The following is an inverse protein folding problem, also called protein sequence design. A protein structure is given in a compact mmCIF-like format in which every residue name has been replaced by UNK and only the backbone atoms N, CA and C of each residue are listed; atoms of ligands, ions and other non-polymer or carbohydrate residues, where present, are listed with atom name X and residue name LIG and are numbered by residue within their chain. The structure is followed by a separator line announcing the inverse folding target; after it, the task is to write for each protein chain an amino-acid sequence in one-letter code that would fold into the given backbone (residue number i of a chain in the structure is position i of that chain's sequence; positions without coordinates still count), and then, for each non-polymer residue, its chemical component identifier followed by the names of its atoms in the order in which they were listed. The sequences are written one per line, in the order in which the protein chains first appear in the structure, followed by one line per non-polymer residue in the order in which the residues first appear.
data_IF_672101571764
#
_entry.id   IF_672101571764
#
_cell.length_a   1.000
_cell.length_b   1.000
_cell.length_c   1.000
_cell.angle_alpha   90.00
_cell.angle_beta   90.00
_cell.angle_gamma   90.00
#
_symmetry.space_group_name_H-M   'P 1'
#
loop_
_entity.id
_entity.type
_entity.pdbx_description
1 polymer ?
#
# COMPACT_ATOMS: atom_id res chain seq x y z
N UNK A 1 10.65 31.02 6.34
CA UNK A 1 9.65 30.69 5.50
C UNK A 1 8.96 29.71 7.12
N UNK A 2 7.73 29.61 6.97
CA UNK A 2 6.83 28.38 7.84
C UNK A 2 6.30 27.31 6.67
N UNK A 3 6.17 26.47 7.56
CA UNK A 3 5.63 25.04 6.96
C UNK A 3 3.82 25.42 6.64
N UNK A 4 3.94 24.73 6.00
CA UNK A 4 1.93 25.37 5.49
C UNK A 4 1.36 24.08 6.11
N UNK A 5 0.37 25.01 6.94
CA UNK A 5 -0.32 23.36 8.05
C UNK A 5 -1.66 22.36 7.81
N UNK A 6 -1.22 21.35 7.24
CA UNK A 6 -1.88 20.65 6.57
C UNK A 6 -2.34 19.06 7.34
N UNK A 7 -1.59 19.07 7.97
CA UNK A 7 -1.28 17.64 9.18
C UNK A 7 -1.68 17.82 10.53
N UNK A 8 -3.00 17.37 11.53
CA UNK A 8 -3.33 17.30 12.74
C UNK A 8 -2.16 16.50 13.43
N UNK A 9 -0.99 16.97 13.93
CA UNK A 9 0.14 16.84 14.32
C UNK A 9 -0.04 16.02 15.65
N UNK A 10 0.27 14.90 15.98
CA UNK A 10 0.74 14.84 18.20
C UNK A 10 1.91 15.41 17.72
N UNK A 11 1.92 16.08 19.47
CA UNK A 11 3.04 16.68 20.13
C UNK A 11 4.41 15.63 20.36
N UNK A 12 4.76 14.87 19.21
CA UNK A 12 5.72 13.70 19.37
C UNK A 12 6.77 13.90 18.40
N UNK A 13 8.10 14.11 18.54
CA UNK A 13 9.18 14.21 17.67
C UNK A 13 10.33 13.12 18.02
N UNK A 14 10.04 12.39 16.34
CA UNK A 14 10.24 11.04 16.59
C UNK A 14 12.03 11.03 15.54
N UNK A 15 12.78 10.98 16.18
CA UNK A 15 14.69 10.66 16.12
C UNK A 15 15.16 9.77 15.63
N UNK A 16 14.64 8.50 15.94
CA UNK A 16 15.29 7.12 16.12
C UNK A 16 14.32 6.17 15.63
N UNK A 17 14.93 5.05 14.77
CA UNK A 17 14.19 4.17 14.96
C UNK A 17 15.27 2.63 15.02
N UNK A 18 14.30 1.52 15.08
CA UNK A 18 15.20 0.21 14.85
C UNK A 18 13.75 -1.02 15.10
N UNK A 19 13.86 -1.57 13.98
CA UNK A 19 12.79 -2.83 13.91
C UNK A 19 11.48 -2.20 13.99
N UNK A 20 10.35 -2.39 15.24
CA UNK A 20 8.95 -2.29 15.14
C UNK A 20 8.97 -1.18 16.15
N UNK A 21 10.72 -0.74 16.97
CA UNK A 21 10.45 0.51 17.85
C UNK A 21 10.74 1.92 17.21
N UNK A 22 10.47 2.91 17.53
CA UNK A 22 10.62 4.38 17.22
C UNK A 22 11.02 5.08 18.30
N UNK A 23 11.89 6.24 18.71
CA UNK A 23 12.67 6.98 20.07
C UNK A 23 12.23 8.28 19.33
N UNK A 24 11.13 9.08 20.72
CA UNK A 24 11.20 10.76 20.58
C UNK A 24 13.18 11.07 20.62
N UNK A 25 12.64 12.63 20.55
CA UNK A 25 13.73 13.51 21.29
C UNK A 25 13.96 13.80 22.64
N UNK A 26 13.16 12.87 23.49
CA UNK A 26 13.16 12.90 25.02
C UNK A 26 13.59 11.28 25.30
N UNK A 27 14.14 10.79 24.45
CA UNK A 27 14.44 8.83 24.37
C UNK A 27 13.40 8.37 24.63
N UNK A 28 11.93 8.53 24.67
CA UNK A 28 10.51 7.86 25.01
C UNK A 28 10.75 6.76 23.99
N UNK A 29 11.01 5.29 24.13
CA UNK A 29 10.35 4.32 23.47
C UNK A 29 9.30 4.01 23.24
N UNK A 30 8.48 3.87 21.59
CA UNK A 30 7.20 3.54 20.86
C UNK A 30 7.55 2.64 20.38
N UNK A 31 6.22 1.45 20.46
CA UNK A 31 6.39 0.42 19.89
C UNK A 31 5.36 0.93 18.22
N UNK A 32 5.87 0.61 17.09
CA UNK A 32 5.52 0.92 15.87
C UNK A 32 4.67 -0.08 15.26
N UNK A 33 3.33 0.24 15.35
CA UNK A 33 2.00 -0.52 14.95
C UNK A 33 1.48 0.46 13.74
N UNK A 34 2.11 1.32 13.26
CA UNK A 34 1.80 2.08 12.48
C UNK A 34 2.62 1.88 11.15
N UNK A 35 3.71 1.63 11.17
CA UNK A 35 5.06 1.55 10.06
C UNK A 35 4.70 3.22 8.96
N UNK A 36 4.28 4.46 9.79
CA UNK A 36 4.48 5.55 8.82
C UNK A 36 3.48 5.04 7.40
N UNK A 37 1.79 4.46 7.83
CA UNK A 37 1.15 4.45 6.99
C UNK A 37 1.17 2.69 5.91
N UNK A 38 1.86 2.28 6.50
CA UNK A 38 2.21 0.99 6.21
C UNK A 38 4.00 1.01 5.44
N UNK A 39 4.30 2.32 5.63
CA UNK A 39 5.23 2.40 4.29
C UNK A 39 6.99 1.49 4.78
N UNK A 40 7.04 1.57 6.12
CA UNK A 40 8.22 0.74 6.78
C UNK A 40 7.82 -0.94 6.82
N UNK A 41 8.53 -1.58 5.76
CA UNK A 41 7.85 -3.27 5.27
C UNK A 41 9.11 -4.18 6.46
N UNK A 42 10.41 -3.27 6.22
CA UNK A 42 11.53 -4.38 6.87
C UNK A 42 11.76 -4.16 8.32
N UNK A 43 11.15 -2.80 8.96
CA UNK A 43 11.26 -2.60 9.77
C UNK A 43 12.34 -1.22 9.75
N UNK A 44 12.60 -0.33 10.49
CA UNK A 44 13.39 0.69 10.94
C UNK A 44 14.90 0.40 10.60
N UNK A 45 15.98 1.24 10.19
CA UNK A 45 16.75 1.23 10.37
C UNK A 45 17.87 -0.28 10.09
N UNK A 46 17.37 -0.98 9.26
CA UNK A 46 17.47 -2.54 8.96
C UNK A 46 19.40 -2.47 8.84
N UNK A 47 20.22 -3.01 9.37
CA UNK A 47 21.72 -2.79 9.08
C UNK A 47 22.18 -3.30 7.61
N UNK A 48 21.32 -3.83 7.04
CA UNK A 48 21.79 -4.57 5.51
C UNK A 48 20.99 -3.30 4.53
N UNK A 49 19.73 -3.11 5.12
CA UNK A 49 19.40 -1.75 3.92
C UNK A 49 20.52 0.02 4.11
N UNK A 50 20.36 -0.19 5.53
CA UNK A 50 21.57 1.03 5.68
C UNK A 50 22.56 1.37 4.73
N UNK A 51 23.55 0.07 4.94
CA UNK A 51 24.89 -0.52 4.38
C UNK A 51 24.64 -0.22 2.32
N UNK A 52 23.79 -0.83 2.19
CA UNK A 52 23.45 -0.81 0.71
C UNK A 52 23.44 0.42 0.44
N UNK A 53 22.19 1.48 1.04
CA UNK A 53 21.96 2.62 0.88
C UNK A 53 23.48 3.66 0.54
N UNK A 54 24.08 3.42 1.61
CA UNK A 54 25.14 4.58 2.17
C UNK A 54 26.05 4.07 1.29
N UNK A 55 26.21 2.47 0.91
CA UNK A 55 27.59 2.32 0.09
C UNK A 55 26.69 3.09 -1.62
N UNK A 56 25.97 2.82 -1.75
CA UNK A 56 24.83 3.56 -2.86
C UNK A 56 25.45 5.32 -3.12
N UNK A 57 24.83 6.08 -2.28
CA UNK A 57 24.96 7.16 -2.34
C UNK A 57 26.38 7.43 -2.28
N UNK A 58 27.29 6.98 -1.39
CA UNK A 58 28.78 7.03 -1.82
C UNK A 58 29.59 6.65 -3.27
N UNK A 59 28.73 5.88 -4.06
CA UNK A 59 29.21 5.70 -5.57
C UNK A 59 28.43 6.16 -6.29
N UNK A 60 27.45 6.55 -6.60
CA UNK A 60 26.57 7.28 -7.53
C UNK A 60 24.61 7.12 -6.87
N UNK A 61 24.37 8.27 -6.24
CA UNK A 61 23.01 8.26 -6.74
C UNK A 61 22.30 8.90 -7.21
N UNK A 62 22.28 9.04 -8.18
CA UNK A 62 21.46 9.43 -9.46
C UNK A 62 22.38 9.71 -10.58
N UNK A 63 21.40 8.96 -11.86
CA UNK A 63 22.06 9.62 -13.57
C UNK A 63 20.61 9.45 -13.60
N UNK A 64 20.35 9.91 -15.07
CA UNK A 64 19.35 10.23 -16.28
C UNK A 64 19.11 9.00 -16.89
N UNK A 65 17.73 8.54 -17.37
CA UNK A 65 16.91 7.67 -17.63
C UNK A 65 17.11 7.25 -19.37
N UNK A 66 18.52 8.25 -19.68
CA UNK A 66 18.54 8.16 -20.97
C UNK A 66 19.61 7.52 -21.05
N UNK A 67 20.54 6.24 -20.49
CA UNK A 67 21.30 5.55 -20.26
C UNK A 67 20.87 4.60 -19.57
N UNK A 68 21.67 3.09 -19.33
CA UNK A 68 21.48 1.56 -18.69
C UNK A 68 21.75 2.08 -17.37
N UNK A 69 20.65 1.54 -16.79
CA UNK A 69 20.68 1.25 -15.24
C UNK A 69 20.87 -0.06 -15.11
N UNK A 70 21.58 -0.66 -14.78
CA UNK A 70 21.34 -2.55 -14.21
C UNK A 70 20.87 -2.77 -13.42
N UNK A 71 20.95 -1.76 -12.29
CA UNK A 71 20.13 -1.58 -10.78
C UNK A 71 18.23 -1.99 -10.99
N UNK A 72 18.08 -1.30 -12.36
CA UNK A 72 16.59 -1.21 -12.61
C UNK A 72 16.13 -2.84 -13.34
N UNK A 73 16.98 -3.04 -13.83
CA UNK A 73 16.61 -4.70 -14.28
C UNK A 73 16.85 -5.82 -13.09
N UNK A 74 17.71 -5.80 -12.39
CA UNK A 74 17.98 -6.17 -10.88
C UNK A 74 16.66 -6.38 -10.37
N UNK A 75 16.03 -4.98 -10.06
CA UNK A 75 14.79 -4.89 -9.56
C UNK A 75 14.02 -5.85 -10.05
N UNK A 76 13.49 -5.55 -11.14
CA UNK A 76 12.65 -6.43 -11.97
C UNK A 76 12.72 -7.63 -11.88
N UNK A 77 13.77 -8.24 -12.23
CA UNK A 77 14.42 -9.81 -11.77
C UNK A 77 13.43 -10.17 -11.09
N UNK A 78 14.36 -9.79 -9.78
CA UNK A 78 14.02 -9.79 -7.99
C UNK A 78 12.46 -9.91 -7.57
N UNK A 79 12.06 -8.96 -7.93
CA UNK A 79 10.31 -8.39 -7.77
C UNK A 79 9.65 -9.74 -8.72
N UNK A 80 9.61 -9.36 -10.11
CA UNK A 80 9.08 -11.20 -10.47
C UNK A 80 9.39 -11.92 -9.63
N UNK A 81 10.86 -12.53 -9.86
CA UNK A 81 10.90 -13.66 -9.55
C UNK A 81 9.82 -13.95 -7.48
N UNK A 82 10.12 -13.07 -6.92
CA UNK A 82 9.29 -13.20 -5.14
C UNK A 82 8.02 -13.15 -6.10
N UNK A 83 7.66 -12.47 -6.42
CA UNK A 83 5.78 -12.09 -6.84
C UNK A 83 5.22 -12.79 -7.51
N UNK A 84 5.76 -13.80 -8.17
CA UNK A 84 5.12 -14.56 -9.76
C UNK A 84 5.14 -14.30 -10.39
N UNK A 85 5.11 -12.53 -10.81
CA UNK A 85 4.53 -11.85 -12.06
C UNK A 85 6.21 -12.18 -12.89
N UNK A 86 7.08 -12.84 -13.20
CA UNK A 86 8.43 -12.76 -13.69
C UNK A 86 7.95 -12.29 -15.25
N UNK A 87 6.97 -12.85 -15.71
CA UNK A 87 6.24 -12.68 -16.79
C UNK A 87 6.10 -10.81 -17.70
N UNK A 88 5.80 -10.02 -16.26
CA UNK A 88 5.82 -9.02 -15.99
C UNK A 88 6.84 -7.88 -16.53
N UNK A 89 6.32 -7.08 -17.28
CA UNK A 89 7.28 -5.36 -17.17
C UNK A 89 7.30 -4.66 -16.06
N UNK A 90 8.29 -3.69 -15.86
CA UNK A 90 8.09 -2.96 -14.52
C UNK A 90 8.45 -1.22 -15.28
N UNK A 91 7.76 -0.54 -14.71
CA UNK A 91 7.65 0.81 -14.87
C UNK A 91 8.18 1.51 -13.77
N UNK A 92 9.37 1.87 -13.54
CA UNK A 92 9.63 3.03 -12.22
C UNK A 92 9.61 4.09 -11.61
N UNK A 93 8.96 4.26 -10.57
CA UNK A 93 8.86 5.84 -10.68
C UNK A 93 8.98 6.12 -8.98
N UNK A 94 8.38 7.22 -8.53
CA UNK A 94 8.06 7.78 -6.62
C UNK A 94 7.27 7.56 -6.13
N UNK A 95 6.11 7.90 -6.29
CA UNK A 95 5.09 7.59 -5.64
C UNK A 95 3.90 6.71 -5.87
N UNK A 96 3.12 6.06 -4.87
CA UNK A 96 2.20 5.88 -5.39
C UNK A 96 0.97 6.59 -6.10
N UNK A 97 0.63 7.36 -5.88
CA UNK A 97 0.05 8.19 -7.15
C UNK A 97 0.28 8.10 -8.34
N UNK A 98 2.15 8.46 -8.86
CA UNK A 98 2.06 8.33 -9.78
C UNK A 98 1.98 7.13 -10.40
N UNK A 99 2.09 5.89 -9.92
CA UNK A 99 1.93 4.68 -10.44
C UNK A 99 0.41 4.35 -10.54
N UNK A 100 -0.58 5.31 -9.61
CA UNK A 100 -1.71 4.78 -10.40
C UNK A 100 -2.39 5.71 -11.25
N UNK A 101 -1.41 6.96 -11.68
CA UNK A 101 -1.75 7.64 -12.63
C UNK A 101 -1.10 7.18 -13.50
N UNK A 102 -0.05 6.80 -13.98
CA UNK A 102 0.76 6.08 -15.30
C UNK A 102 -0.06 4.93 -15.81
N UNK A 103 -0.49 3.64 -14.82
CA UNK A 103 -1.53 3.00 -14.97
C UNK A 103 -2.63 2.98 -15.54
N UNK A 104 -3.07 4.30 -14.78
CA UNK A 104 -4.74 4.55 -15.59
C UNK A 104 -4.21 5.28 -17.25
N UNK A 105 -3.19 6.29 -17.15
CA UNK A 105 -2.90 6.45 -18.75
C UNK A 105 -2.52 5.67 -19.62
N UNK A 106 -1.48 4.66 -19.11
CA UNK A 106 -1.52 3.49 -19.86
C UNK A 106 -2.88 2.15 -20.37
N UNK A 107 -3.72 2.15 -19.53
CA UNK A 107 -4.81 1.62 -19.85
C UNK A 107 -5.70 2.59 -20.53
N UNK A 108 -5.86 3.84 -20.53
CA UNK A 108 -6.58 4.30 -21.75
C UNK A 108 -5.69 4.22 -22.97
N UNK A 109 -4.44 4.35 -23.24
CA UNK A 109 -3.90 4.51 -24.27
C UNK A 109 -4.14 3.00 -25.14
N UNK A 110 -4.23 1.75 -24.04
CA UNK A 110 -3.97 0.66 -24.96
C UNK A 110 -6.12 0.13 -25.60
N UNK A 111 -6.60 1.02 -24.91
CA UNK A 111 -8.17 0.90 -25.10
C UNK A 111 -9.14 2.05 -26.09
N UNK A 112 -8.68 3.82 -25.82
CA UNK A 112 -8.62 4.39 -26.20
C UNK A 112 -10.00 4.79 -25.65
N UNK A 113 -10.25 4.54 -24.58
CA UNK A 113 -11.77 5.09 -23.53
C UNK A 113 -10.93 5.96 -22.15
N UNK A 114 -12.16 7.00 -21.91
CA UNK A 114 -11.43 7.53 -20.46
C UNK A 114 -11.89 7.32 -19.49
N UNK A 115 -13.10 6.57 -19.35
CA UNK A 115 -14.28 6.15 -18.09
C UNK A 115 -13.06 5.18 -17.03
N UNK A 116 -13.38 5.08 -15.94
CA UNK A 116 -12.71 4.78 -14.87
C UNK A 116 -13.97 4.38 -13.82
N UNK A 117 -13.81 2.72 -13.49
CA UNK A 117 -14.63 2.43 -12.31
C UNK A 117 -13.87 2.56 -11.01
N UNK A 118 -14.29 2.82 -9.85
CA UNK A 118 -13.23 2.64 -8.59
C UNK A 118 -14.32 2.37 -7.47
N UNK A 119 -14.00 2.49 -6.67
CA UNK A 119 -15.11 1.83 -5.29
C UNK A 119 -15.27 2.81 -4.37
N UNK A 120 -16.34 3.10 -3.77
CA UNK A 120 -17.09 3.50 -2.38
C UNK A 120 -15.62 3.28 -1.17
N UNK A 121 -14.95 4.23 -0.65
CA UNK A 121 -14.24 4.40 0.24
C UNK A 121 -12.79 4.21 -0.54
N UNK A 122 -12.58 4.07 -1.41
CA UNK A 122 -11.04 3.80 -2.00
C UNK A 122 -10.52 5.11 -2.05
N UNK A 123 -8.92 4.52 -2.01
CA UNK A 123 -8.12 5.69 -1.71
C UNK A 123 -7.26 5.34 -2.58
N UNK A 124 -6.31 6.28 -3.97
CA UNK A 124 -5.46 5.98 -4.98
C UNK A 124 -4.75 7.16 -5.03
N UNK A 125 -4.82 8.01 -4.30
CA UNK A 125 -3.77 9.15 -4.54
C UNK A 125 -4.38 10.03 -4.39
N UNK A 126 -3.10 11.61 -4.72
CA UNK A 126 -3.67 12.86 -4.09
C UNK A 126 -3.22 13.79 -5.25
N UNK A 127 -2.91 13.30 -6.75
CA UNK A 127 -2.80 14.01 -7.81
C UNK A 127 -3.81 13.55 -8.85
N UNK A 128 -3.71 14.53 -9.90
CA UNK A 128 -4.96 15.04 -11.00
C UNK A 128 -6.13 13.43 -11.14
N UNK A 129 -5.79 12.36 -11.38
CA UNK A 129 -6.59 11.22 -11.90
C UNK A 129 -6.42 10.27 -10.15
N UNK A 130 -5.58 10.34 -9.87
CA UNK A 130 -5.25 9.43 -8.58
C UNK A 130 -6.24 10.05 -7.67
N UNK A 131 -6.46 11.95 -7.49
CA UNK A 131 -7.16 11.87 -6.70
C UNK A 131 -8.86 11.87 -6.75
N UNK A 132 -9.03 12.17 -8.54
CA UNK A 132 -10.35 11.38 -8.89
C UNK A 132 -10.75 10.19 -9.10
N UNK A 133 -9.84 9.25 -8.74
CA UNK A 133 -10.52 7.71 -8.73
C UNK A 133 -10.55 7.23 -6.93
N UNK A 134 -9.81 8.31 -6.08
CA UNK A 134 -10.03 8.33 -4.83
C UNK A 134 -11.27 8.84 -4.37
N UNK A 135 -12.30 7.80 -3.59
CA UNK A 135 -13.76 8.32 -3.00
C UNK A 135 -14.04 9.34 -1.94
N UNK A 136 -13.33 10.47 -1.77
CA UNK A 136 -13.64 11.50 -1.22
C UNK A 136 -13.64 12.80 -1.34
N UNK A 137 -14.59 13.36 -1.81
CA UNK A 137 -14.85 14.53 -2.34
C UNK A 137 -14.72 15.63 -1.72
N UNK A 138 -14.30 16.15 -0.30
CA UNK A 138 -13.24 16.98 0.21
C UNK A 138 -11.91 17.19 -0.10
N UNK A 139 -11.42 16.16 -1.10
CA UNK A 139 -9.71 16.54 -1.39
C UNK A 139 -9.84 16.16 -2.69
N UNK A 140 -10.70 16.13 -3.15
CA UNK A 140 -10.80 16.46 -5.37
C UNK A 140 -11.23 18.41 -5.11
N UNK A 141 -10.10 18.48 -5.52
CA UNK A 141 -10.06 20.33 -6.18
C UNK A 141 -11.04 20.23 -7.75
N UNK A 142 -11.56 21.21 -7.61
CA UNK A 142 -12.80 21.60 -9.07
C UNK A 142 -11.84 20.91 -10.21
N UNK A 143 -10.68 21.46 -10.15
CA UNK A 143 -9.56 20.79 -11.29
C UNK A 143 -9.15 19.97 -11.86
N UNK A 144 -9.67 19.12 -10.81
CA UNK A 144 -9.77 16.87 -10.66
C UNK A 144 -10.77 16.53 -10.73
N UNK A 145 -12.02 17.37 -10.74
CA UNK A 145 -13.46 16.83 -10.67
C UNK A 145 -13.59 16.73 -12.49
N UNK A 146 -13.19 15.89 -13.47
CA UNK A 146 -13.68 15.45 -14.81
C UNK A 146 -14.57 14.73 -15.10
N UNK A 147 -15.51 14.15 -14.23
CA UNK A 147 -16.66 13.49 -14.44
C UNK A 147 -16.30 12.09 -15.06
N UNK A 148 -15.03 11.40 -15.03
CA UNK A 148 -14.15 10.33 -15.86
C UNK A 148 -14.55 9.53 -14.60
N UNK A 149 -15.08 9.51 -13.59
CA UNK A 149 -14.84 8.08 -12.43
C UNK A 149 -16.31 7.96 -12.17
N UNK A 150 -16.95 6.99 -12.38
CA UNK A 150 -18.03 5.93 -11.67
C UNK A 150 -17.36 5.01 -10.51
N UNK A 151 -17.85 5.58 -9.27
CA UNK A 151 -17.67 4.99 -8.36
C UNK A 151 -18.73 3.69 -8.05
N UNK A 152 -18.65 2.43 -7.83
CA UNK A 152 -19.41 1.54 -7.20
C UNK A 152 -19.55 0.75 -5.84
N UNK A 153 -20.63 0.41 -5.11
CA UNK A 153 -20.18 -0.61 -4.12
C UNK A 153 -19.14 -1.32 -3.97
N UNK A 154 -18.22 -1.78 -3.00
CA UNK A 154 -17.63 -2.91 -3.08
C UNK A 154 -18.27 -4.10 -2.79
N UNK A 155 -18.37 -4.93 -3.49
CA UNK A 155 -18.84 -5.99 -3.83
C UNK A 155 -20.14 -6.48 -4.25
N UNK A 156 -20.60 -5.33 -5.06
CA UNK A 156 -21.52 -5.21 -6.13
C UNK A 156 -21.12 -5.47 -7.56
N UNK A 157 -21.54 -6.89 -7.77
CA UNK A 157 -21.12 -7.30 -9.03
C UNK A 157 -22.03 -7.26 -9.97
N UNK A 158 -23.34 -7.21 -9.64
CA UNK A 158 -24.55 -6.65 -10.45
C UNK A 158 -24.30 -5.28 -11.48
N UNK A 159 -23.90 -4.15 -10.13
CA UNK A 159 -23.59 -2.56 -10.43
C UNK A 159 -22.28 -3.25 -11.62
N UNK A 160 -21.01 -4.10 -11.04
CA UNK A 160 -19.92 -3.35 -11.84
C UNK A 160 -20.17 -4.05 -13.36
N UNK A 161 -21.00 -5.04 -13.57
CA UNK A 161 -21.79 -5.54 -15.18
C UNK A 161 -22.25 -4.81 -15.91
N UNK A 162 -23.50 -3.99 -15.03
CA UNK A 162 -24.16 -2.80 -15.79
C UNK A 162 -23.50 -2.01 -15.80
N UNK A 163 -22.42 -1.44 -15.58
CA UNK A 163 -21.57 -0.37 -15.91
C UNK A 163 -20.82 -0.75 -16.86
N UNK A 164 -19.76 -1.98 -16.90
CA UNK A 164 -18.88 -2.91 -17.80
C UNK A 164 -19.97 -2.70 -19.42
N UNK A 165 -20.71 -3.04 -19.13
CA UNK A 165 -21.77 -3.67 -20.50
C UNK A 165 -21.58 -2.35 -21.48
N UNK A 166 -21.73 -0.98 -20.80
CA UNK A 166 -22.11 0.24 -21.60
C UNK A 166 -20.73 0.34 -22.74
N UNK A 167 -19.59 -0.55 -22.31
CA UNK A 167 -18.53 -0.68 -23.29
C UNK A 167 -17.62 0.99 -23.45
N UNK A 168 -17.39 1.34 -22.50
CA UNK A 168 -16.96 3.20 -22.03
C UNK A 168 -15.24 3.08 -21.48
N UNK A 169 -15.63 2.38 -20.64
CA UNK A 169 -14.81 2.12 -19.18
C UNK A 169 -13.70 1.65 -19.96
N UNK A 170 -12.08 2.37 -19.81
CA UNK A 170 -11.33 2.08 -19.80
C UNK A 170 -10.40 1.10 -18.99
N UNK A 171 -10.72 1.29 -17.62
CA UNK A 171 -9.96 0.91 -16.48
C UNK A 171 -11.22 0.40 -15.00
N UNK A 172 -11.33 -0.46 -14.63
CA UNK A 172 -11.25 -0.64 -13.36
C UNK A 172 -9.91 -0.77 -12.31
N UNK A 173 -10.49 0.44 -11.11
CA UNK A 173 -8.68 -0.01 -10.34
C UNK A 173 -9.45 -0.28 -8.70
N UNK A 174 -8.62 -1.42 -7.85
CA UNK A 174 -9.24 -1.60 -7.08
C UNK A 174 -8.42 -2.22 -5.98
N UNK A 175 -7.88 -1.72 -4.66
CA UNK A 175 -6.77 -2.35 -3.38
C UNK A 175 -7.52 -3.69 -3.60
N UNK A 176 -5.94 -4.51 -2.85
CA UNK A 176 -6.42 -5.68 -2.57
C UNK A 176 -6.50 -5.94 -1.15
N UNK A 177 -6.94 -4.83 -0.82
CA UNK A 177 -7.45 -4.67 0.89
C UNK A 177 -7.54 -3.20 0.90
N UNK A 178 -8.73 -2.24 1.02
CA UNK A 178 -9.03 -1.20 0.91
C UNK A 178 -8.33 -0.82 2.70
N UNK A 179 -7.30 0.13 2.57
CA UNK A 179 -6.87 0.64 3.72
C UNK A 179 -7.30 1.96 4.28
N UNK A 180 -7.13 2.64 3.44
CA UNK A 180 -7.89 3.97 3.99
C UNK A 180 -9.40 3.60 4.27
N UNK A 181 -10.12 2.92 3.91
CA UNK A 181 -11.43 2.48 3.92
C UNK A 181 -11.46 1.83 5.04
N UNK A 182 -10.97 1.59 5.88
CA UNK A 182 -11.00 0.93 7.22
C UNK A 182 -10.62 -0.38 6.92
N UNK A 183 -9.89 -1.41 5.97
CA UNK A 183 -9.14 -2.75 6.05
C UNK A 183 -10.29 -3.24 5.66
N UNK A 184 -11.01 -2.80 3.99
CA UNK A 184 -12.17 -3.60 3.66
C UNK A 184 -12.25 -4.64 2.87
N UNK A 185 -12.11 -5.63 2.45
CA UNK A 185 -11.31 -6.30 2.02
C UNK A 185 -12.83 -6.96 0.83
N UNK A 186 -12.22 -6.99 -0.53
CA UNK A 186 -13.20 -7.42 -1.72
C UNK A 186 -13.16 -9.14 -1.34
N UNK A 187 -14.44 -9.43 -1.61
CA UNK A 187 -14.91 -10.80 -2.03
C UNK A 187 -14.35 -11.63 -2.85
N UNK A 188 -13.45 -12.79 -2.81
CA UNK A 188 -13.31 -13.61 -3.51
C UNK A 188 -14.08 -13.76 -5.18
N UNK A 189 -15.13 -14.13 -5.08
CA UNK A 189 -15.98 -13.94 -5.68
C UNK A 189 -16.49 -12.55 -6.75
N UNK A 190 -16.19 -11.53 -5.83
CA UNK A 190 -16.20 -9.89 -6.43
C UNK A 190 -14.63 -10.23 -7.33
N UNK A 191 -13.61 -10.18 -6.76
CA UNK A 191 -12.64 -10.15 -7.66
C UNK A 191 -12.36 -10.91 -8.76
N UNK A 192 -13.14 -12.17 -8.94
CA UNK A 192 -13.05 -13.19 -9.72
C UNK A 192 -14.11 -12.33 -11.26
N UNK A 193 -15.56 -11.72 -10.48
CA UNK A 193 -16.31 -11.38 -11.46
C UNK A 193 -16.01 -10.11 -11.95
N UNK A 194 -14.89 -9.45 -11.48
CA UNK A 194 -14.29 -8.06 -12.40
C UNK A 194 -13.14 -8.31 -13.20
N UNK A 195 -12.40 -9.61 -12.38
CA UNK A 195 -11.43 -10.32 -14.05
C UNK A 195 -11.96 -10.67 -15.67
N UNK A 196 -13.41 -11.10 -15.02
CA UNK A 196 -14.56 -12.17 -16.30
C UNK A 196 -14.91 -10.26 -16.85
N UNK A 197 -15.73 -9.98 -16.25
CA UNK A 197 -16.07 -8.66 -16.79
C UNK A 197 -15.36 -7.89 -17.81
N UNK A 198 -13.42 -7.29 -17.16
CA UNK A 198 -12.89 -6.90 -17.51
C UNK A 198 -12.24 -7.61 -19.24
N UNK A 199 -12.73 -9.10 -19.25
CA UNK A 199 -11.80 -9.96 -19.87
C UNK A 199 -12.73 -9.98 -21.18
N UNK A 200 -13.81 -10.10 -20.89
CA UNK A 200 -15.35 -9.39 -21.74
C UNK A 200 -15.35 -8.35 -22.73
N UNK A 201 -15.16 -7.12 -21.98
CA UNK A 201 -15.52 -6.15 -22.11
C UNK A 201 -14.03 -5.15 -22.67
N UNK A 202 -13.10 -6.10 -22.72
CA UNK A 202 -11.50 -5.23 -22.93
C UNK A 202 -11.19 -4.07 -22.33
N UNK A 203 -11.76 -4.10 -20.64
CA UNK A 203 -11.45 -3.11 -20.26
C UNK A 203 -10.03 -3.64 -19.46
N UNK A 204 -9.70 -2.94 -18.68
CA UNK A 204 -8.13 -2.80 -17.79
C UNK A 204 -8.54 -3.16 -16.46
N UNK A 205 -7.99 -4.45 -16.07
CA UNK A 205 -8.00 -4.63 -14.68
C UNK A 205 -7.03 -3.95 -13.51
N UNK A 206 -7.01 -2.98 -12.73
CA UNK A 206 -5.43 -2.45 -12.54
C UNK A 206 -5.80 -2.95 -10.54
N UNK A 207 -4.78 -3.60 -9.91
CA UNK A 207 -4.51 -3.62 -8.52
C UNK A 207 -3.53 -2.83 -8.02
N UNK A 208 -4.14 -1.58 -7.38
CA UNK A 208 -3.82 -1.18 -6.49
C UNK A 208 -3.05 -1.80 -5.02
N UNK A 209 -1.86 -2.62 -5.08
CA UNK A 209 -0.87 -3.15 -3.75
C UNK A 209 -0.23 -2.15 -3.56
N UNK A 210 -0.28 -1.09 -3.44
CA UNK A 210 0.04 0.50 -2.87
C UNK A 210 0.05 -0.17 -1.28
N UNK A 211 -0.60 -0.25 -0.42
CA UNK A 211 -0.58 -0.45 0.87
C UNK A 211 -0.66 -2.30 1.33
N UNK A 212 -1.63 -3.28 0.45
CA UNK A 212 -1.72 -4.05 0.73
C UNK A 212 -0.31 -5.29 0.27
N UNK A 213 0.39 -5.22 -0.51
CA UNK A 213 1.28 -6.05 -1.25
C UNK A 213 2.74 -6.01 -0.24
N UNK A 214 3.85 -6.39 -0.46
CA UNK A 214 4.97 -6.68 -0.21
C UNK A 214 5.49 -7.63 1.15
N UNK A 215 4.15 -8.18 1.25
CA UNK A 215 3.81 -9.17 2.22
C UNK A 215 2.88 -8.86 2.90
N UNK A 216 2.72 -7.33 3.23
CA UNK A 216 2.20 -6.88 4.13
C UNK A 216 0.54 -7.58 4.75
N UNK A 217 -0.32 -8.47 3.40
CA UNK A 217 -1.06 -9.38 3.83
C UNK A 217 -0.77 -11.10 4.28
N UNK A 218 0.14 -11.38 4.39
CA UNK A 218 0.59 -12.68 4.32
C UNK A 218 1.01 -13.03 3.46
N UNK A 219 0.42 -12.73 2.30
CA UNK A 219 1.53 -13.05 0.69
C UNK A 219 2.15 -11.66 0.00
N UNK A 220 2.59 -12.48 -1.02
CA UNK A 220 3.76 -11.27 -1.30
C UNK A 220 2.29 -9.99 -2.15
N UNK A 221 1.33 -10.07 -2.92
CA UNK A 221 0.12 -9.84 -2.94
C UNK A 221 -1.00 -10.02 -2.49
N UNK A 222 -1.89 -9.25 -1.78
CA UNK A 222 -3.45 -9.59 -1.58
C UNK A 222 -4.34 -10.40 -2.14
N UNK A 223 -4.29 -9.67 -3.58
CA UNK A 223 -5.47 -10.25 -4.78
C UNK A 223 -4.65 -11.88 -4.73
N UNK A 224 -3.77 -12.07 -4.45
CA UNK A 224 -3.03 -13.57 -4.69
C UNK A 224 -3.98 -14.52 -3.70
N UNK A 225 -4.48 -14.27 -2.51
CA UNK A 225 -5.68 -14.57 -2.17
C UNK A 225 -6.93 -14.93 -2.83
N UNK A 226 -7.66 -14.37 -3.96
CA UNK A 226 -8.29 -14.46 -5.02
C UNK A 226 -8.45 -15.22 -6.16
N UNK A 227 -6.97 -15.54 -6.69
CA UNK A 227 -6.29 -16.11 -7.88
C UNK A 227 -7.10 -15.76 -8.68
N UNK A 228 -6.47 -14.54 -8.83
CA UNK A 228 -6.75 -13.38 -10.22
C UNK A 228 -5.54 -12.95 -10.69
N UNK A 229 -5.34 -12.50 -11.57
CA UNK A 229 -4.19 -12.37 -12.17
C UNK A 229 -4.68 -10.63 -13.18
N UNK A 230 -4.40 -9.56 -12.40
CA UNK A 230 -4.90 -8.40 -12.91
C UNK A 230 -3.81 -7.91 -14.46
N UNK A 231 -4.27 -6.90 -15.06
CA UNK A 231 -3.58 -6.53 -16.24
C UNK A 231 -2.21 -5.45 -15.46
N UNK A 232 -2.56 -4.94 -14.56
CA UNK A 232 -1.43 -4.38 -13.68
C UNK A 232 -1.74 -4.43 -12.33
N UNK A 233 -0.27 -4.04 -11.66
CA UNK A 233 0.08 -4.03 -10.71
C UNK A 233 0.47 -3.03 -10.19
N UNK A 234 0.15 -1.22 -8.79
CA UNK A 234 0.90 -0.70 -8.73
C UNK A 234 1.31 -1.02 -7.40
N UNK A 235 2.46 -0.52 -7.50
CA UNK A 235 3.14 -0.74 -5.89
C UNK A 235 3.97 0.96 -5.28
N UNK A 236 3.84 0.81 -4.14
CA UNK A 236 4.92 1.84 -3.46
C UNK A 236 5.10 1.37 -2.10
N UNK A 237 5.34 2.63 -1.27
CA UNK A 237 5.58 2.02 0.24
C UNK A 237 6.64 0.63 0.62
N UNK A 238 6.21 -0.05 0.67
CA UNK A 238 6.83 -1.10 1.32
C UNK A 238 7.84 -1.37 0.46
N UNK A 239 8.14 -0.80 -0.97
CA UNK A 239 9.02 -1.25 -2.15
C UNK A 239 10.28 -0.69 -1.76
N UNK A 240 9.93 0.88 -1.05
CA UNK A 240 11.58 1.43 -0.84
C UNK A 240 11.73 1.79 0.56
N UNK A 241 10.72 1.16 1.53
CA UNK A 241 11.37 1.10 3.43
C UNK A 241 11.11 2.36 3.69
N UNK A 242 10.56 3.69 3.06
CA UNK A 242 11.19 4.79 3.68
C UNK A 242 11.75 5.79 2.48
N UNK A 243 12.20 5.00 2.11
CA UNK A 243 12.83 5.76 0.14
C UNK A 243 11.49 5.85 -0.33
N UNK A 244 11.47 6.97 -1.42
CA UNK A 244 10.29 7.39 -2.02
C UNK A 244 11.12 6.83 -3.36
N UNK A 245 9.93 5.45 -3.91
CA UNK A 245 9.61 4.65 -4.82
C UNK A 245 8.62 4.20 -5.09
N UNK A 246 8.07 3.78 -6.35
CA UNK A 246 6.83 2.79 -6.92
C UNK A 246 7.20 2.41 -8.02
N UNK A 247 6.36 1.53 -8.79
CA UNK A 247 6.34 1.07 -9.86
C UNK A 247 5.23 0.43 -10.37
N UNK A 248 4.98 0.42 -11.65
CA UNK A 248 3.81 -0.84 -12.08
C UNK A 248 4.28 -1.79 -12.70
N UNK A 249 4.18 -2.87 -12.25
CA UNK A 249 4.20 -4.13 -13.31
C UNK A 249 2.85 -4.00 -14.03
N UNK A 250 3.70 -4.59 -15.76
CA UNK A 250 2.49 -4.21 -16.83
C UNK A 250 2.49 -5.73 -17.28
N UNK A 251 1.62 -6.17 -17.61
CA UNK A 251 1.20 -7.49 -18.25
C UNK A 251 1.79 -7.75 -19.71
N UNK A 252 2.32 -8.54 -20.16
CA UNK A 252 2.79 -9.15 -21.45
C UNK A 252 1.85 -8.33 -22.77
N UNK A 253 0.54 -8.43 -22.33
CA UNK A 253 -0.41 -7.96 -23.43
C UNK A 253 -0.15 -6.41 -24.10
N UNK A 254 0.50 -5.87 -23.25
CA UNK A 254 0.92 -3.97 -23.63
C UNK A 254 1.97 -4.09 -24.04
N UNK A 255 2.23 -3.65 -25.48
CA UNK A 255 3.59 -3.01 -26.12
C UNK A 255 3.68 -1.52 -25.36
N UNK A 256 5.32 -1.52 -24.57
CA UNK A 256 6.09 -0.22 -24.70
C UNK A 256 6.05 0.78 -26.13
N UNK A 257 5.72 1.69 -25.95
CA UNK A 257 5.85 3.18 -26.61
C UNK A 257 6.80 4.36 -26.05
N UNK A 258 7.45 4.59 -26.88
CA UNK A 258 8.54 5.69 -26.61
C UNK A 258 7.71 7.07 -26.23
N UNK A 259 8.06 7.69 -25.44
CA UNK A 259 7.60 8.71 -24.56
C UNK A 259 5.99 8.81 -24.18
N UNK A 260 5.29 7.71 -23.95
CA UNK A 260 3.68 7.72 -23.76
C UNK A 260 3.82 7.71 -22.12
N UNK A 261 4.88 6.93 -21.26
CA UNK A 261 5.40 7.02 -19.74
C UNK A 261 6.20 7.75 -20.10
N UNK A 262 6.58 8.38 -18.55
CA UNK A 262 8.17 8.96 -18.68
C UNK A 262 8.10 9.66 -17.04
N UNK A 263 9.38 9.62 -16.41
CA UNK A 263 9.81 10.39 -15.20
C UNK A 263 11.19 10.58 -15.01
N UNK A 264 11.49 11.48 -14.38
CA UNK A 264 13.32 12.07 -14.39
C UNK A 264 13.71 11.27 -13.13
N UNK A 265 13.05 10.77 -11.72
CA UNK A 265 13.85 10.36 -10.74
C UNK A 265 13.37 8.87 -10.83
N UNK A 266 12.61 8.33 -11.26
CA UNK A 266 11.79 6.66 -11.33
C UNK A 266 13.15 6.34 -11.38
N UNK A 267 13.10 4.57 -10.74
CA UNK A 267 14.15 3.90 -10.86
C UNK A 267 15.75 4.49 -10.52
N UNK A 268 15.54 5.76 -10.12
CA UNK A 268 17.50 6.04 -9.74
C UNK A 268 18.15 5.07 -9.03
N UNK A 269 19.04 5.36 -8.78
CA UNK A 269 20.00 4.55 -8.33
C UNK A 269 20.17 3.85 -6.83
N UNK A 270 19.52 5.18 -6.07
CA UNK A 270 19.18 5.11 -4.54
C UNK A 270 17.89 4.25 -4.53
N UNK A 271 16.97 4.49 -5.29
CA UNK A 271 15.85 3.77 -5.11
C UNK A 271 16.37 2.34 -5.69
N UNK A 272 16.36 1.78 -6.31
CA UNK A 272 16.92 0.57 -6.98
C UNK A 272 17.81 -0.07 -5.63
N UNK A 273 18.67 0.33 -5.22
CA UNK A 273 19.66 -0.17 -3.97
C UNK A 273 18.76 -0.18 -2.87
N UNK A 274 17.75 0.51 -2.64
CA UNK A 274 16.89 0.74 -1.57
C UNK A 274 15.76 -0.34 -1.54
N UNK A 275 15.42 -0.65 -2.89
CA UNK A 275 14.86 -1.62 -3.52
C UNK A 275 14.95 -3.32 -2.95
N UNK A 276 15.89 -3.68 -3.77
CA UNK A 276 16.94 -4.70 -3.31
C UNK A 276 17.32 -4.97 -2.18
N UNK A 277 17.92 -3.92 -1.91
CA UNK A 277 18.12 -4.88 -0.05
C UNK A 277 16.95 -4.64 0.94
N UNK A 278 15.50 -4.32 0.62
CA UNK A 278 14.30 -4.48 1.12
C UNK A 278 13.68 -6.22 0.32
N UNK A 279 13.80 -6.29 -1.20
CA UNK A 279 13.56 -7.61 -1.58
C UNK A 279 14.78 -8.83 -0.86
N UNK A 280 16.11 -8.42 -0.88
CA UNK A 280 16.44 -9.27 0.00
C UNK A 280 16.33 -9.45 1.61
N UNK A 281 16.10 -8.76 2.29
CA UNK A 281 15.42 -8.67 3.83
C UNK A 281 14.49 -9.75 3.65
N UNK A 282 13.76 -9.37 3.44
CA UNK A 282 12.05 -9.97 3.23
C UNK A 282 12.27 -11.89 2.56
N UNK A 283 13.16 -11.65 2.19
CA UNK A 283 13.44 -13.37 1.58
C UNK A 283 14.18 -14.08 2.64
N UNK A 284 15.10 -12.97 3.39
CA UNK A 284 16.28 -13.77 4.13
C UNK A 284 15.54 -13.95 5.52
N UNK A 285 14.60 -13.30 5.93
CA UNK A 285 13.87 -13.26 7.38
C UNK A 285 12.67 -14.11 7.03
N UNK A 286 12.55 -14.45 6.03
CA UNK A 286 10.95 -14.91 5.73
C UNK A 286 9.56 -13.95 6.24
N UNK A 287 9.78 -12.32 5.69
CA UNK A 287 8.96 -11.98 6.52
C UNK A 287 7.89 -12.01 6.13
N UNK A 288 7.28 -12.86 4.59
CA UNK A 288 5.98 -12.85 4.18
C UNK A 288 5.03 -13.67 5.04
N UNK A 289 6.09 -14.94 5.66
CA UNK A 289 5.11 -16.29 6.54
C UNK A 289 5.38 -15.14 7.68
N UNK A 290 5.93 -14.24 8.33
CA UNK A 290 5.98 -13.70 9.59
C UNK A 290 4.73 -13.30 9.87
N UNK A 291 4.92 -12.13 8.17
CA UNK A 291 3.11 -11.01 8.85
C UNK A 291 1.86 -12.17 8.71
N UNK A 292 2.19 -13.79 7.88
CA UNK A 292 0.91 -14.18 7.95
C UNK A 292 0.72 -14.87 9.38
N UNK A 293 1.81 -15.55 10.10
CA UNK A 293 1.79 -15.83 11.50
C UNK A 293 1.71 -15.08 12.44
N UNK A 294 1.62 -13.72 12.50
CA UNK A 294 1.78 -12.76 13.45
C UNK A 294 0.58 -12.33 13.82
N UNK A 295 0.23 -11.82 12.43
CA UNK A 295 -0.85 -11.64 11.82
C UNK A 295 -2.10 -12.51 12.35
N UNK A 296 -2.23 -13.80 11.76
CA UNK A 296 -3.02 -14.87 12.00
C UNK A 296 -3.38 -14.85 13.77
N UNK A 297 -2.10 -14.66 14.74
CA UNK A 297 -2.32 -14.59 15.83
C UNK A 297 -3.13 -13.25 16.64
N UNK A 298 -2.07 -12.20 16.21
CA UNK A 298 -3.27 -10.82 16.32
C UNK A 298 -4.83 -11.12 16.70
N UNK A 299 -5.67 -11.38 14.92
CA UNK A 299 -6.77 -11.38 14.21
C UNK A 299 -7.49 -11.94 15.11
N UNK A 300 -6.96 -13.54 15.91
CA UNK A 300 -7.74 -14.68 16.69
C UNK A 300 -7.73 -13.66 17.87
N UNK A 301 -6.77 -13.32 18.71
CA UNK A 301 -6.49 -12.80 20.03
C UNK A 301 -7.58 -11.66 20.12
N UNK A 302 -7.76 -10.58 18.80
CA UNK A 302 -8.43 -9.24 19.24
C UNK A 302 -9.95 -9.59 19.16
N UNK A 303 -10.50 -10.55 18.05
CA UNK A 303 -11.79 -11.38 18.44
C UNK A 303 -12.57 -11.50 19.79
N UNK A 304 -11.45 -11.39 20.81
CA UNK A 304 -11.57 -12.00 22.33
C UNK A 304 -11.88 -10.68 22.79
N UNK A 305 -11.54 -9.46 22.20
CA UNK A 305 -11.59 -7.91 23.39
C UNK A 305 -13.07 -7.79 23.33
N UNK A 306 -14.10 -7.44 24.27
CA UNK A 306 -14.54 -6.74 25.04
C UNK A 306 -14.53 -5.14 24.40
N UNK A 307 -15.74 -4.88 23.66
CA UNK A 307 -15.18 -3.57 23.37
C UNK A 307 -15.25 -3.29 21.47
N UNK A 308 -14.91 -3.93 21.14
CA UNK A 308 -14.39 -4.33 19.78
C UNK A 308 -15.15 -4.67 19.28
N UNK A 309 -16.11 -3.79 18.32
CA UNK A 309 -16.95 -4.33 17.21
C UNK A 309 -16.98 -5.46 16.01
N UNK A 310 -16.19 -5.41 15.37
CA UNK A 310 -15.58 -5.63 14.30
C UNK A 310 -14.08 -6.23 14.19
N UNK A 311 -13.01 -7.43 14.44
CA UNK A 311 -11.39 -7.24 13.57
C UNK A 311 -11.43 -7.79 12.52
N UNK A 312 -10.84 -7.43 11.41
CA UNK A 312 -10.93 -8.01 9.78
C UNK A 312 -9.55 -7.82 9.54
N UNK A 313 -8.97 -8.16 8.63
CA UNK A 313 -7.96 -8.08 8.05
C UNK A 313 -7.30 -9.46 7.17
N UNK A 314 -5.77 -9.27 6.75
CA UNK A 314 -4.61 -10.45 6.73
C UNK A 314 -3.56 -9.96 6.61
N UNK A 315 -2.95 -11.09 7.43
CA UNK A 315 -1.68 -10.61 7.88
C UNK A 315 -1.74 -9.80 8.93
N UNK A 316 -0.22 -8.69 8.47
CA UNK A 316 -0.30 -7.73 9.45
C UNK A 316 -1.05 -6.41 9.08
N UNK A 317 -2.27 -6.41 8.13
CA UNK A 317 -2.80 -4.98 7.59
C UNK A 317 -4.55 -5.44 8.58
N UNK A 318 -4.55 -4.88 9.50
CA UNK A 318 -5.42 -5.16 10.81
C UNK A 318 -6.56 -3.92 10.71
N UNK A 319 -7.50 -4.06 10.69
CA UNK A 319 -8.96 -2.91 11.77
C UNK A 319 -9.47 -3.50 12.77
N UNK A 320 -9.22 -3.24 13.67
CA UNK A 320 -9.91 -2.69 14.92
C UNK A 320 -11.27 -2.17 14.40
N UNK A 321 -12.58 -1.91 14.42
CA UNK A 321 -13.99 -1.41 14.69
C UNK A 321 -14.19 -1.32 15.84
N UNK A 322 -14.76 -0.40 16.15
CA UNK A 322 -15.56 -0.11 17.54
C UNK A 322 -16.95 1.05 17.56
N UNK A 323 -17.71 0.59 18.33
CA UNK A 323 -18.79 1.40 18.32
C UNK A 323 -18.61 2.76 18.46
N UNK A 324 -17.86 3.60 19.22
CA UNK A 324 -17.53 4.47 19.94
C UNK A 324 -16.59 5.11 18.76
N UNK A 325 -16.55 6.58 19.07
CA UNK A 325 -15.50 6.77 18.55
C UNK A 325 -14.04 6.93 19.42
N UNK A 326 -12.73 6.55 18.22
CA UNK A 326 -11.72 6.06 18.92
C UNK A 326 -10.46 7.32 19.53
N UNK A 327 -11.01 8.31 19.54
CA UNK A 327 -10.02 9.51 19.23
C UNK A 327 -9.50 9.58 20.88
N UNK A 328 -9.99 9.10 21.74
CA UNK A 328 -9.50 9.58 23.09
C UNK A 328 -8.72 7.91 23.26
N UNK A 329 -9.38 6.62 22.98
CA UNK A 329 -8.61 5.53 23.03
C UNK A 329 -7.48 5.76 22.95
N UNK A 330 -6.85 6.09 21.07
CA UNK A 330 -6.23 6.51 20.56
C UNK A 330 -4.97 7.25 21.12
N UNK A 331 -5.60 8.11 21.43
CA UNK A 331 -4.56 9.44 22.47
C UNK A 331 -3.84 8.43 23.38
N UNK A 332 -4.60 7.14 24.55
CA UNK A 332 -4.08 6.58 25.17
C UNK A 332 -3.09 6.00 25.47
N UNK A 333 -3.53 5.02 23.68
CA UNK A 333 -2.56 3.98 23.23
C UNK A 333 -1.16 4.72 23.21
N UNK A 334 -0.84 5.99 22.39
CA UNK A 334 0.26 7.10 22.26
C UNK A 334 0.39 7.17 23.49
N UNK A 335 -0.20 8.08 24.27
CA UNK A 335 0.50 8.85 25.50
C UNK A 335 0.83 8.01 26.33
N UNK A 336 0.03 6.66 26.90
CA UNK A 336 -0.01 6.06 27.99
C UNK A 336 0.80 5.10 27.91
N UNK A 337 0.12 4.34 26.59
CA UNK A 337 0.86 2.88 26.26
C UNK A 337 2.52 3.26 25.61
N UNK A 338 2.27 3.82 25.08
CA UNK A 338 3.25 4.28 24.00
C UNK A 338 3.45 3.18 22.61
N UNK A 339 2.62 3.22 22.02
CA UNK A 339 1.76 2.68 20.77
C UNK A 339 1.31 3.30 19.61
N UNK A 340 2.06 3.48 19.06
CA UNK A 340 1.73 4.04 17.27
C UNK A 340 0.43 2.98 16.35
N UNK A 341 -0.32 3.80 16.19
CA UNK A 341 -1.38 3.11 15.50
C UNK A 341 -1.69 3.91 14.19
N UNK A 342 -2.64 3.43 13.28
CA UNK A 342 -3.61 3.99 12.33
C UNK A 342 -4.92 4.42 12.44
N UNK A 343 -5.78 5.13 12.02
CA UNK A 343 -6.81 5.07 11.72
C UNK A 343 -7.40 5.31 10.68
N UNK A 344 -9.09 4.86 10.45
CA UNK A 344 -10.35 5.00 9.34
C UNK A 344 -10.90 6.02 9.48
N UNK A 345 -11.30 6.69 9.34
CA UNK A 345 -12.68 7.10 9.83
C UNK A 345 -12.87 7.40 11.47
N UNK A 346 -13.99 7.61 12.00
CA UNK A 346 -14.18 7.76 13.68
C UNK A 346 -13.66 6.77 14.48
N UNK A 347 -13.93 5.01 13.84
CA UNK A 347 -14.24 4.60 14.76
C UNK A 347 -13.40 3.26 14.21
N UNK A 348 -12.27 3.08 13.31
CA UNK A 348 -11.44 2.66 13.02
C UNK A 348 -9.85 2.17 13.44
N UNK A 349 -9.39 1.49 14.55
CA UNK A 349 -8.20 1.79 14.45
C UNK A 349 -7.38 0.51 13.46
N UNK A 350 -6.83 1.22 12.99
CA UNK A 350 -5.32 -0.07 11.97
C UNK A 350 -4.07 -0.03 12.14
N UNK A 351 -3.91 -1.30 12.67
CA UNK A 351 -2.37 -2.00 12.81
C UNK A 351 -2.01 -2.27 11.45
N UNK A 352 -0.69 -1.70 11.46
CA UNK A 352 0.21 -1.71 10.31
C UNK A 352 1.68 -1.43 10.05
N UNK A 353 2.10 -2.83 11.68
CA UNK A 353 3.49 -2.67 11.67
C UNK A 353 4.45 -2.99 10.54
N UNK A 354 5.43 -3.18 10.95
CA UNK A 354 6.72 -3.54 9.64
C UNK A 354 6.75 -4.73 10.10
N UNK A 355 6.71 -5.57 9.32
CA UNK A 355 6.59 -7.11 8.82
C UNK A 355 7.53 -7.96 9.54
N UNK A 356 8.55 -7.54 10.53
CA UNK A 356 9.73 -8.10 11.53
C UNK A 356 9.03 -8.05 12.66
N UNK A 357 7.47 -7.83 13.57
CA UNK A 357 7.07 -7.66 14.39
C UNK A 357 6.87 -9.44 14.66
N UNK A 358 7.63 -9.22 16.08
CA UNK A 358 7.81 -10.54 17.13
C UNK A 358 6.69 -11.12 17.75
N UNK A 359 6.16 -12.28 17.53
CA UNK A 359 5.15 -12.40 19.13
C UNK A 359 5.08 -12.03 19.50
N UNK A 360 6.32 -11.43 20.59
CA UNK A 360 6.07 -11.08 22.00
C UNK A 360 5.98 -9.65 21.79
N UNK A 361 6.17 -9.10 20.58
CA UNK A 361 5.62 -7.53 20.47
C UNK A 361 4.16 -7.55 20.47
N UNK A 362 3.82 -8.70 19.80
CA UNK A 362 2.15 -8.90 19.14
C UNK A 362 1.81 -9.10 20.79
N UNK A 363 2.23 -10.20 21.34
CA UNK A 363 1.58 -10.03 22.93
C UNK A 363 1.90 -8.85 23.86
N UNK A 364 2.45 -8.14 23.74
CA UNK A 364 3.28 -7.05 24.05
C UNK A 364 1.97 -6.04 23.54
N UNK A 365 1.65 -5.50 22.77
CA UNK A 365 0.58 -4.86 22.38
C UNK A 365 -0.39 -5.31 22.72
N UNK A 366 -1.12 -6.46 22.73
CA UNK A 366 -2.56 -6.79 23.38
C UNK A 366 -2.41 -6.79 25.08
N UNK A 367 -1.48 -6.96 25.43
CA UNK A 367 -1.20 -6.50 26.86
C UNK A 367 -1.95 -5.01 26.96
N UNK A 368 -0.99 -4.39 26.39
CA UNK A 368 -1.34 -2.80 26.57
C UNK A 368 -2.75 -2.33 26.30
N UNK A 369 -3.08 -3.43 25.30
CA UNK A 369 -4.69 -2.63 24.58
C UNK A 369 -5.81 -3.19 25.71
N UNK A 370 -5.48 -4.46 26.49
CA UNK A 370 -6.28 -5.25 27.39
C UNK A 370 -6.23 -3.70 28.51
N UNK A 371 -5.29 -3.23 29.13
CA UNK A 371 -5.44 -2.18 30.27
C UNK A 371 -6.52 -0.94 30.10
N UNK A 372 -6.68 -0.85 28.94
CA UNK A 372 -7.10 0.75 28.44
C UNK A 372 -8.67 -0.01 27.86
N UNK A 373 -9.22 -1.24 26.99
CA UNK A 373 -10.29 -1.85 27.18
C UNK A 373 -10.85 -2.76 27.80
N UNK A 374 -11.97 -2.92 28.80
CA UNK A 374 -12.33 -4.30 29.71
C UNK A 374 -12.78 -5.03 28.58
#
# INVERSE_FOLDING_TARGET
MKLFDVYPLFDVNIVKGKGCHVWDDKGQEYLDLYGGHAVISIGHAHPHYVETISKQVATLGFYSNSVINKLQQEVADRLGAISGYDDYQLFLINSGAEANENALKLASFYNGRTRVISFAKAFHGRTSLAVEVTNNPKIIAPINDNGHVTYLPLNDTEALKAELAKGDVCAVIIEGIQGVGGIQLPSTEFMKAIRQACDETNTVMILDEIQSGYGRSGKFFAHQYNDVRPDMITVAKGIGNGFPMAGVLISPKFTPVYGQLGTTFGGNHLACAAAIAVLDVMKAENLVENAAKVGTHLLDELKGFKGIKEVRGRGLMIGMEFEEPIKELRQKLLFEEKVFTGVSGTNVIRLLPPLCLSMNEADEFLTRLHRLIK
#
